data_IF_555969420709
#
_entry.id   IF_555969420709
#
_cell.length_a   1.000
_cell.length_b   1.000
_cell.length_c   1.000
_cell.angle_alpha   90.00
_cell.angle_beta   90.00
_cell.angle_gamma   90.00
#
_symmetry.space_group_name_H-M   'P 1'
#
loop_
_entity.id
_entity.type
_entity.pdbx_description
1 polymer ?
#
# COMPACT_ATOMS: atom_id res chain seq x y z
N UNK A 1 -41.39 2.27 18.57
CA UNK A 1 -41.20 2.22 17.82
C UNK A 1 -40.44 3.69 17.64
N UNK A 2 -39.08 3.54 17.69
CA UNK A 2 -38.35 2.49 15.99
C UNK A 2 -37.50 1.95 16.74
N UNK A 3 -37.17 0.32 16.31
CA UNK A 3 -35.99 0.26 16.56
C UNK A 3 -35.16 0.41 15.62
N UNK A 4 -34.01 1.46 15.99
CA UNK A 4 -32.43 1.13 15.80
C UNK A 4 -32.01 0.10 15.70
N UNK A 5 -32.15 -0.26 14.31
CA UNK A 5 -31.43 -1.91 14.17
C UNK A 5 -30.10 -1.91 13.95
N UNK A 6 -29.41 -2.08 14.77
CA UNK A 6 -27.53 -2.54 14.94
C UNK A 6 -27.90 -3.45 13.93
N UNK A 7 -27.59 -3.06 12.67
CA UNK A 7 -26.66 -4.00 12.01
C UNK A 7 -26.13 -4.99 12.30
N UNK A 8 -26.07 -5.85 12.36
CA UNK A 8 -24.46 -6.69 12.75
C UNK A 8 -24.54 -7.53 11.00
N UNK A 9 -23.60 -8.11 11.39
CA UNK A 9 -22.70 -8.09 9.80
C UNK A 9 -21.24 -7.47 9.15
N UNK A 10 -20.34 -8.19 10.20
CA UNK A 10 -19.11 -8.47 9.20
C UNK A 10 -18.97 -9.90 9.19
N UNK A 11 -19.60 -10.55 7.78
CA UNK A 11 -19.20 -11.90 7.71
C UNK A 11 -18.05 -12.52 7.70
N UNK A 12 -17.58 -13.43 8.82
CA UNK A 12 -16.87 -14.50 8.61
C UNK A 12 -16.21 -14.65 6.79
N UNK A 13 -15.38 -13.73 6.15
CA UNK A 13 -15.07 -13.44 5.17
C UNK A 13 -13.69 -14.98 5.00
N UNK A 14 -13.96 -15.68 4.08
CA UNK A 14 -13.35 -17.02 4.24
C UNK A 14 -12.33 -16.56 3.80
N UNK A 15 -11.10 -17.31 4.04
CA UNK A 15 -9.57 -16.50 3.21
C UNK A 15 -9.84 -17.15 1.94
N UNK A 16 -9.97 -17.98 1.47
CA UNK A 16 -9.38 -18.33 0.23
C UNK A 16 -10.44 -17.48 -0.38
N UNK A 17 -11.94 -16.97 -0.49
CA UNK A 17 -12.24 -15.60 -1.08
C UNK A 17 -11.68 -14.84 -0.65
N UNK A 18 -11.53 -14.17 0.28
CA UNK A 18 -10.28 -12.65 0.43
C UNK A 18 -9.20 -12.93 -0.67
N UNK A 19 -8.20 -14.12 -1.01
CA UNK A 19 -6.99 -14.18 -1.86
C UNK A 19 -7.66 -14.38 -3.06
N UNK A 20 -8.60 -14.58 -3.81
CA UNK A 20 -9.32 -14.89 -5.09
C UNK A 20 -9.85 -13.28 -5.47
N UNK A 21 -10.61 -12.88 -4.63
CA UNK A 21 -10.89 -11.75 -4.50
C UNK A 21 -10.08 -10.62 -4.74
N UNK A 22 -8.49 -10.15 -4.16
CA UNK A 22 -7.89 -9.44 -4.14
C UNK A 22 -7.33 -8.82 -5.42
N UNK A 23 -7.16 -7.81 -5.69
CA UNK A 23 -6.67 -7.49 -7.03
C UNK A 23 -6.18 -5.50 -6.96
N UNK A 24 -5.02 -5.61 -7.42
CA UNK A 24 -4.57 -4.36 -7.79
C UNK A 24 -5.00 -3.51 -8.12
N UNK A 25 -5.40 -2.06 -6.70
CA UNK A 25 -5.97 -1.11 -6.90
C UNK A 25 -5.23 0.14 -7.37
N UNK A 26 -5.72 1.03 -8.32
CA UNK A 26 -5.44 2.36 -8.81
C UNK A 26 -6.42 3.23 -8.11
N UNK A 27 -6.88 3.31 -7.55
CA UNK A 27 -8.44 4.47 -6.88
C UNK A 27 -8.20 4.21 -5.74
N UNK A 28 -8.00 5.49 -4.71
CA UNK A 28 -7.67 5.86 -3.71
C UNK A 28 -8.91 6.73 -3.31
N UNK A 29 -9.10 6.87 -1.80
CA UNK A 29 -10.22 7.63 -1.09
C UNK A 29 -9.29 8.60 -0.56
N UNK A 30 -9.15 10.04 -0.35
CA UNK A 30 -8.18 10.43 0.04
C UNK A 30 -7.56 10.13 1.17
N UNK A 31 -8.48 9.66 2.34
CA UNK A 31 -8.27 9.04 3.90
C UNK A 31 -7.20 8.17 3.82
N UNK A 32 -6.13 8.71 4.72
CA UNK A 32 -5.09 7.39 4.95
C UNK A 32 -5.49 6.73 5.84
N UNK A 33 -5.04 5.32 6.31
CA UNK A 33 -5.53 4.42 7.05
C UNK A 33 -4.90 4.94 8.24
N UNK A 34 -5.97 4.58 9.61
CA UNK A 34 -5.11 4.79 10.96
C UNK A 34 -3.61 4.03 10.89
N UNK A 35 -2.49 4.46 11.72
CA UNK A 35 -1.59 3.69 12.15
C UNK A 35 -1.91 2.59 12.72
N UNK A 36 -2.52 1.93 13.55
CA UNK A 36 -3.19 0.58 13.85
C UNK A 36 -3.39 0.14 12.65
N UNK A 37 -3.79 0.07 11.76
CA UNK A 37 -4.76 -0.92 10.76
C UNK A 37 -3.04 -1.05 9.93
N UNK A 38 -2.17 -0.06 9.64
CA UNK A 38 -0.76 -0.38 8.69
C UNK A 38 -0.30 -1.18 9.61
N UNK A 39 -0.07 -1.19 10.88
CA UNK A 39 0.88 -1.75 11.86
C UNK A 39 0.34 -3.08 11.83
N UNK A 40 -1.10 -3.36 12.39
CA UNK A 40 -1.45 -4.93 12.23
C UNK A 40 -1.62 -5.75 10.37
N UNK A 41 -1.55 -4.77 9.34
CA UNK A 41 -0.95 -5.55 8.13
C UNK A 41 0.31 -5.54 8.18
N UNK A 42 1.53 -5.18 8.60
CA UNK A 42 2.69 -5.33 8.84
C UNK A 42 3.36 -6.46 9.70
N UNK A 43 2.22 -6.86 10.71
CA UNK A 43 2.43 -7.34 11.61
C UNK A 43 2.39 -8.91 10.78
N UNK A 44 1.31 -9.31 10.35
CA UNK A 44 0.83 -9.83 9.42
C UNK A 44 1.67 -10.49 8.72
N UNK A 45 2.61 -9.41 7.27
CA UNK A 45 3.54 -9.90 6.91
C UNK A 45 4.61 -10.34 7.45
N UNK A 46 5.08 -10.15 8.51
CA UNK A 46 5.87 -10.61 9.22
C UNK A 46 5.92 -11.74 9.82
N UNK A 47 4.93 -12.44 9.91
CA UNK A 47 4.55 -14.17 9.64
C UNK A 47 4.97 -15.09 8.41
N UNK A 48 4.93 -14.23 7.33
CA UNK A 48 5.69 -14.64 6.41
C UNK A 48 6.83 -15.72 6.46
N UNK A 49 7.17 -16.94 6.12
CA UNK A 49 7.84 -17.88 6.14
C UNK A 49 9.40 -17.30 5.39
N UNK A 50 10.49 -17.54 6.10
CA UNK A 50 11.70 -17.08 5.60
C UNK A 50 12.69 -18.35 6.51
N UNK A 51 14.25 -18.34 4.98
CA UNK A 51 15.15 -19.20 5.44
C UNK A 51 15.91 -18.58 6.29
N UNK A 52 16.24 -19.49 7.34
CA UNK A 52 17.36 -19.40 8.86
C UNK A 52 16.60 -18.30 9.61
N UNK A 53 15.04 -17.62 9.65
CA UNK A 53 14.70 -17.02 10.39
C UNK A 53 15.52 -15.23 10.79
N UNK A 54 15.87 -15.14 9.66
CA UNK A 54 16.76 -13.92 9.00
C UNK A 54 15.37 -12.44 9.16
N UNK A 55 14.29 -12.39 8.89
CA UNK A 55 13.38 -11.34 8.59
C UNK A 55 13.73 -10.29 7.83
N UNK A 56 14.13 -10.63 6.77
CA UNK A 56 15.36 -9.39 6.15
C UNK A 56 14.36 -8.43 5.77
N UNK A 57 12.77 -7.87 5.33
CA UNK A 57 12.48 -7.33 5.30
C UNK A 57 11.88 -6.09 6.01
N UNK A 58 12.71 -4.56 5.60
CA UNK A 58 12.50 -3.35 6.25
C UNK A 58 11.34 -2.53 5.75
N UNK A 59 10.22 -2.52 7.03
CA UNK A 59 9.21 -0.87 6.51
C UNK A 59 9.11 0.14 6.80
N UNK A 60 9.43 0.88 5.61
CA UNK A 60 9.24 2.56 5.54
C UNK A 60 7.79 3.18 5.83
N UNK A 61 7.42 3.58 6.32
CA UNK A 61 5.90 4.54 6.59
C UNK A 61 6.42 5.38 5.82
N UNK A 62 6.59 6.16 4.67
CA UNK A 62 6.74 7.41 4.20
C UNK A 62 5.85 9.05 4.70
N UNK A 63 6.53 9.99 4.75
CA UNK A 63 5.93 11.24 5.01
C UNK A 63 5.39 11.77 3.67
N UNK A 64 4.31 12.74 3.55
CA UNK A 64 3.84 13.34 2.93
C UNK A 64 5.20 13.96 2.00
N UNK A 65 6.30 14.53 2.67
CA UNK A 65 7.21 15.07 1.98
C UNK A 65 8.24 14.08 0.94
N UNK A 66 8.58 13.32 1.92
CA UNK A 66 9.47 11.86 1.06
C UNK A 66 8.39 11.01 0.37
N UNK A 67 7.47 11.14 0.19
CA UNK A 67 6.26 10.76 -0.78
C UNK A 67 6.35 11.39 -1.98
N UNK A 68 5.93 13.00 -2.05
CA UNK A 68 6.31 13.60 -3.20
C UNK A 68 7.61 14.03 -4.07
N UNK A 69 8.70 13.62 -3.10
CA UNK A 69 10.11 13.40 -3.50
C UNK A 69 9.95 12.30 -4.24
N UNK A 70 9.44 11.07 -3.85
CA UNK A 70 9.35 10.06 -4.73
C UNK A 70 8.77 9.88 -6.03
N UNK A 71 7.54 10.57 -5.93
CA UNK A 71 6.37 10.80 -7.18
C UNK A 71 7.45 11.71 -8.24
N UNK A 72 7.98 13.06 -8.01
CA UNK A 72 8.75 13.73 -8.44
C UNK A 72 9.77 13.00 -9.36
N UNK A 73 10.97 11.65 -8.67
CA UNK A 73 11.71 11.23 -8.95
C UNK A 73 11.36 9.97 -10.57
N UNK A 74 10.19 9.64 -9.76
CA UNK A 74 9.27 8.35 -10.78
C UNK A 74 8.64 9.67 -12.09
N UNK A 75 8.37 10.38 -12.27
CA UNK A 75 8.23 11.06 -12.94
C UNK A 75 9.03 11.47 -14.17
N UNK A 76 10.30 11.74 -13.54
CA UNK A 76 11.44 12.23 -14.33
C UNK A 76 12.34 10.93 -15.03
N UNK A 77 11.96 9.61 -14.13
CA UNK A 77 12.52 8.32 -14.89
C UNK A 77 11.33 7.97 -16.12
N UNK A 78 10.07 8.30 -15.93
CA UNK A 78 8.94 7.79 -16.25
C UNK A 78 9.26 9.00 -18.16
N UNK A 79 9.34 10.52 -17.71
CA UNK A 79 9.46 11.18 -18.74
C UNK A 79 10.76 10.77 -19.84
N UNK A 80 12.17 10.46 -19.28
CA UNK A 80 12.93 10.28 -20.02
C UNK A 80 12.53 8.64 -20.33
N UNK A 81 11.83 7.82 -20.31
CA UNK A 81 12.05 6.31 -20.63
C UNK A 81 10.59 6.39 -21.88
N UNK A 82 9.61 7.09 -21.49
CA UNK A 82 8.10 6.95 -22.26
C UNK A 82 7.58 8.47 -22.51
N UNK A 83 8.33 9.61 -22.63
CA UNK A 83 8.17 10.71 -23.14
C UNK A 83 7.04 11.55 -21.65
N UNK A 84 6.92 12.68 -22.49
CA UNK A 84 6.07 13.66 -21.23
C UNK A 84 4.31 13.24 -20.96
N UNK A 85 3.62 12.75 -22.09
CA UNK A 85 2.22 12.58 -22.08
C UNK A 85 2.41 11.23 -20.52
N UNK A 86 2.89 9.97 -21.09
CA UNK A 86 3.03 8.91 -19.96
C UNK A 86 4.09 9.51 -18.80
N UNK A 87 4.26 10.40 -18.34
CA UNK A 87 5.16 11.51 -17.37
C UNK A 87 3.82 11.95 -16.60
N UNK A 88 2.69 12.59 -17.29
CA UNK A 88 1.72 13.74 -16.56
C UNK A 88 0.89 12.29 -16.00
N UNK A 89 0.55 11.99 -16.81
CA UNK A 89 -0.65 10.63 -16.41
C UNK A 89 -0.19 9.51 -15.33
N UNK A 90 1.12 9.40 -15.19
CA UNK A 90 1.79 8.69 -14.16
C UNK A 90 2.04 9.07 -12.70
N UNK A 91 2.21 10.80 -12.85
CA UNK A 91 2.81 11.61 -11.87
C UNK A 91 1.29 11.76 -11.17
N UNK A 92 -0.13 12.46 -12.37
CA UNK A 92 -1.33 12.37 -11.22
C UNK A 92 -1.95 11.04 -10.52
N UNK A 93 -1.65 10.33 -11.60
CA UNK A 93 -2.02 8.44 -10.80
C UNK A 93 -1.13 8.57 -9.39
N UNK A 94 -0.33 8.99 -9.28
CA UNK A 94 0.86 8.89 -8.00
C UNK A 94 0.70 9.63 -6.97
N UNK A 95 0.37 11.09 -7.48
CA UNK A 95 -0.14 12.47 -6.12
C UNK A 95 -1.33 11.67 -5.40
N UNK A 96 -2.53 10.69 -6.48
CA UNK A 96 -3.37 10.36 -5.56
C UNK A 96 -3.38 9.47 -4.67
N UNK A 97 -2.20 9.05 -4.71
CA UNK A 97 -2.61 7.91 -3.25
C UNK A 97 -2.12 8.35 -1.99
N UNK A 98 -2.88 7.85 -0.85
CA UNK A 98 -3.03 8.80 -0.10
C UNK A 98 -1.76 8.75 1.06
N UNK A 99 -1.05 7.50 1.01
CA UNK A 99 0.26 7.03 1.55
C UNK A 99 1.29 5.73 0.64
N UNK A 100 2.00 5.96 1.48
CA UNK A 100 3.48 5.33 0.54
C UNK A 100 3.84 4.24 1.88
N UNK A 101 4.09 3.04 1.62
CA UNK A 101 4.48 2.18 2.44
C UNK A 101 6.20 1.38 1.34
N UNK A 102 7.08 1.58 1.62
CA UNK A 102 8.27 1.33 1.07
C UNK A 102 8.71 -0.31 1.76
N UNK A 103 8.75 -1.22 1.02
CA UNK A 103 9.25 -2.27 1.55
C UNK A 103 11.09 -2.24 0.75
N UNK A 104 12.12 -2.93 1.72
CA UNK A 104 13.15 -3.39 1.25
C UNK A 104 13.53 -4.56 2.01
N UNK A 105 14.63 -5.02 1.44
CA UNK A 105 15.25 -6.58 1.66
C UNK A 105 17.23 -6.22 2.23
N UNK A 106 17.15 -6.25 2.84
CA UNK A 106 18.90 -6.77 2.96
C UNK A 106 19.19 -7.74 2.05
N UNK A 107 20.19 -7.39 1.09
CA UNK A 107 21.18 -8.26 0.64
C UNK A 107 21.74 -8.86 1.12
N UNK A 108 21.61 -10.23 1.03
CA UNK A 108 22.42 -11.39 1.78
C UNK A 108 23.95 -10.84 1.15
N UNK A 109 24.93 -11.15 1.97
CA UNK A 109 26.45 -10.66 1.23
C UNK A 109 26.75 -12.16 0.52
#
# INVERSE_FOLDING_TARGET
MDNLSCTPFRQETDLIDVIRSRRTTHRFRPDVPSPEVIRRAVEAACWAPNHKLTQPWRFYLLGPDTAARVVALNTELVRARWGEAAARDKQARWEAIPGWLVVTCRRSD
#
